data_IF_369442444060
#
_entry.id   IF_369442444060
#
_cell.length_a   1.000
_cell.length_b   1.000
_cell.length_c   1.000
_cell.angle_alpha   90.00
_cell.angle_beta   90.00
_cell.angle_gamma   90.00
#
_symmetry.space_group_name_H-M   'P 1'
#
loop_
_entity.id
_entity.type
_entity.pdbx_description
1 polymer ?
#
# COMPACT_ATOMS: atom_id res chain seq x y z
N UNK A 1 -7.73 31.82 -23.71
CA UNK A 1 -7.50 31.50 -22.04
C UNK A 1 -7.13 30.05 -22.15
N UNK A 2 -5.41 30.32 -22.41
CA UNK A 2 -4.55 28.48 -21.99
C UNK A 2 -5.43 27.93 -20.86
N UNK A 3 -6.24 26.53 -20.72
CA UNK A 3 -6.11 25.92 -19.64
C UNK A 3 -4.14 25.24 -19.10
N UNK A 4 -4.12 26.34 -18.36
CA UNK A 4 -2.59 25.79 -18.02
C UNK A 4 -2.69 24.25 -17.09
N UNK A 5 -2.39 23.06 -17.68
CA UNK A 5 -2.11 22.21 -17.49
C UNK A 5 -0.70 22.82 -16.49
N UNK A 6 -0.36 22.59 -15.20
CA UNK A 6 0.66 23.01 -14.34
C UNK A 6 1.40 21.77 -14.37
N UNK A 7 3.08 21.94 -14.97
CA UNK A 7 3.67 21.09 -15.27
C UNK A 7 4.46 20.24 -13.54
N UNK A 8 3.35 19.81 -13.12
CA UNK A 8 3.24 19.84 -11.57
C UNK A 8 3.80 18.07 -11.13
N UNK A 9 4.73 18.01 -10.09
CA UNK A 9 5.44 16.77 -9.54
C UNK A 9 6.15 15.77 -9.96
N UNK A 10 6.40 15.42 -10.85
CA UNK A 10 7.23 14.63 -12.02
C UNK A 10 8.15 15.21 -12.28
N UNK A 11 8.33 16.36 -12.69
CA UNK A 11 9.61 17.25 -13.22
C UNK A 11 10.99 17.55 -11.80
N UNK A 12 10.27 17.19 -10.63
CA UNK A 12 11.21 17.60 -9.72
C UNK A 12 11.44 16.97 -8.24
N UNK A 13 11.43 15.36 -8.32
CA UNK A 13 12.11 14.51 -7.29
C UNK A 13 12.93 13.82 -7.24
N UNK A 14 13.98 14.94 -6.90
CA UNK A 14 15.12 14.75 -6.39
C UNK A 14 15.69 13.84 -5.80
N UNK A 15 16.52 12.86 -5.99
CA UNK A 15 16.71 11.43 -5.70
C UNK A 15 16.86 11.17 -4.36
N UNK A 16 16.40 10.09 -4.03
CA UNK A 16 16.31 9.10 -2.91
C UNK A 16 16.54 7.44 -3.80
N UNK A 17 17.54 7.25 -3.12
CA UNK A 17 18.78 5.88 -3.90
C UNK A 17 17.95 4.94 -3.15
N UNK A 18 17.44 3.41 -3.45
CA UNK A 18 16.99 2.64 -2.89
C UNK A 18 17.95 1.59 -3.35
N UNK A 19 18.82 0.66 -2.22
CA UNK A 19 19.06 -0.62 -2.35
C UNK A 19 18.25 -1.93 -2.08
N UNK A 20 18.92 -2.79 -3.38
CA UNK A 20 17.81 -4.25 -3.71
C UNK A 20 18.36 -5.44 -3.27
N UNK A 21 17.70 -6.50 -3.64
CA UNK A 21 17.78 -8.17 -3.24
C UNK A 21 17.08 -9.15 -4.18
N UNK A 22 17.60 -9.91 -4.24
CA UNK A 22 17.44 -10.91 -5.59
C UNK A 22 16.08 -12.65 -5.46
N UNK A 23 16.37 -13.17 -6.04
CA UNK A 23 15.20 -13.93 -6.60
C UNK A 23 15.53 -15.60 -7.19
N UNK A 24 14.63 -16.74 -6.82
CA UNK A 24 14.22 -17.70 -7.55
C UNK A 24 13.31 -18.32 -7.28
N UNK A 25 12.26 -19.30 -7.69
CA UNK A 25 12.22 -20.10 -8.92
C UNK A 25 11.99 -21.64 -8.95
N UNK A 26 11.34 -22.04 -9.54
CA UNK A 26 10.31 -21.62 -10.76
C UNK A 26 9.80 -23.31 -11.23
N UNK A 27 8.48 -23.16 -11.67
CA UNK A 27 7.41 -24.81 -12.70
C UNK A 27 6.16 -24.78 -11.78
N UNK A 28 4.84 -25.06 -12.12
CA UNK A 28 4.20 -25.64 -13.41
C UNK A 28 4.26 -27.04 -13.45
N UNK A 29 2.75 -27.57 -14.33
CA UNK A 29 1.36 -27.27 -14.45
C UNK A 29 0.61 -28.34 -14.55
N UNK A 30 -0.62 -28.73 -14.82
CA UNK A 30 -1.88 -27.58 -14.92
C UNK A 30 -2.99 -28.56 -14.82
N UNK A 31 -4.41 -28.40 -15.40
CA UNK A 31 -5.47 -27.58 -16.05
C UNK A 31 -6.55 -28.36 -16.83
N UNK A 32 -7.46 -27.41 -17.13
CA UNK A 32 -8.67 -27.63 -17.45
C UNK A 32 -9.93 -28.20 -16.88
N UNK A 33 -11.36 -28.33 -17.42
CA UNK A 33 -12.24 -27.50 -17.65
C UNK A 33 -13.69 -26.91 -17.25
N UNK A 34 -14.58 -26.25 -18.15
CA UNK A 34 -15.42 -25.58 -17.82
C UNK A 34 -16.94 -26.48 -17.21
N UNK A 35 -17.57 -25.93 -17.46
CA UNK A 35 -18.40 -25.06 -17.26
C UNK A 35 -19.73 -24.60 -16.38
N UNK A 36 -21.15 -23.74 -16.13
CA UNK A 36 -22.25 -23.59 -15.81
C UNK A 36 -22.22 -22.94 -14.70
N UNK A 37 -22.46 -21.82 -15.10
CA UNK A 37 -23.29 -20.76 -13.79
C UNK A 37 -23.87 -21.27 -12.79
N UNK A 38 -24.32 -20.24 -11.61
CA UNK A 38 -24.62 -19.10 -11.59
C UNK A 38 -24.33 -18.37 -10.26
N UNK A 39 -24.55 -16.92 -10.12
CA UNK A 39 -24.30 -16.10 -8.88
C UNK A 39 -23.44 -16.45 -7.66
N UNK A 40 -22.50 -15.92 -7.80
CA UNK A 40 -21.68 -14.93 -6.48
C UNK A 40 -20.94 -13.76 -6.90
N UNK A 41 -21.37 -13.30 -5.78
CA UNK A 41 -20.79 -11.59 -5.46
C UNK A 41 -19.26 -12.14 -5.13
N UNK A 42 -18.25 -10.95 -5.72
CA UNK A 42 -16.89 -11.39 -5.40
C UNK A 42 -15.74 -11.42 -4.31
N UNK A 43 -15.99 -12.79 -3.77
CA UNK A 43 -15.58 -12.94 -2.68
C UNK A 43 -14.25 -13.38 -3.19
N UNK A 44 -13.14 -13.02 -2.27
CA UNK A 44 -11.66 -13.56 -2.47
C UNK A 44 -11.62 -14.92 -2.47
N UNK A 45 -10.53 -15.28 -3.23
CA UNK A 45 -10.50 -16.56 -3.48
C UNK A 45 -10.11 -17.54 -2.20
N UNK A 46 -9.27 -16.94 -1.36
CA UNK A 46 -9.28 -17.89 -0.11
C UNK A 46 -9.61 -16.13 1.41
N UNK A 47 -10.13 -16.16 2.24
CA UNK A 47 -10.24 -15.55 3.40
C UNK A 47 -10.43 -16.13 4.72
N UNK A 48 -10.01 -15.81 5.69
CA UNK A 48 -10.43 -16.55 7.08
C UNK A 48 -10.62 -15.43 8.25
N UNK A 49 -11.15 -16.01 9.36
CA UNK A 49 -11.15 -15.23 10.64
C UNK A 49 -10.83 -16.73 11.63
N UNK A 50 -10.11 -15.90 12.31
CA UNK A 50 -9.71 -16.38 13.60
C UNK A 50 -10.63 -16.71 14.41
N UNK A 51 -10.79 -17.79 14.93
CA UNK A 51 -12.34 -17.82 15.97
C UNK A 51 -11.68 -18.55 17.13
N UNK A 52 -10.50 -18.48 17.42
CA UNK A 52 -9.59 -19.25 18.85
C UNK A 52 -8.24 -18.83 18.74
N UNK A 53 -7.91 -18.41 19.66
CA UNK A 53 -6.38 -18.21 19.89
C UNK A 53 -5.74 -17.56 21.60
N UNK A 54 -5.78 -19.33 22.12
CA UNK A 54 -4.94 -19.09 23.09
C UNK A 54 -3.75 -20.10 23.08
N UNK A 55 -3.13 -19.74 24.19
CA UNK A 55 -2.16 -20.93 25.13
C UNK A 55 -2.26 -20.59 26.24
N UNK A 56 -2.29 -21.76 26.63
CA UNK A 56 -2.63 -22.50 28.56
C UNK A 56 -1.21 -23.24 28.82
N UNK A 57 -0.45 -22.42 28.82
CA UNK A 57 1.03 -22.30 30.21
C UNK A 57 0.45 -24.01 30.92
N UNK A 58 -0.32 -24.13 31.63
CA UNK A 58 -0.56 -25.14 32.14
C UNK A 58 -0.13 -26.58 31.95
N UNK A 59 -1.12 -26.29 30.58
CA UNK A 59 -1.10 -27.68 29.89
C UNK A 59 -0.06 -27.43 28.40
N UNK A 60 0.79 -26.88 28.82
CA UNK A 60 2.18 -26.34 27.37
C UNK A 60 1.43 -26.12 26.33
N UNK A 61 -0.17 -25.99 26.53
CA UNK A 61 -0.71 -26.16 24.79
C UNK A 61 -1.48 -24.63 24.35
N UNK A 62 -1.76 -24.92 23.15
CA UNK A 62 -1.82 -23.54 22.00
C UNK A 62 -3.45 -24.45 21.36
N UNK A 63 -3.91 -23.53 21.07
CA UNK A 63 -5.07 -23.97 20.51
C UNK A 63 -5.30 -22.32 19.41
N UNK A 64 -5.30 -22.80 17.94
CA UNK A 64 -6.11 -22.07 16.60
C UNK A 64 -7.23 -22.27 16.18
N UNK A 65 -8.18 -22.06 16.35
CA UNK A 65 -9.10 -21.89 15.05
C UNK A 65 -9.41 -21.31 13.97
N UNK A 66 -9.02 -21.33 13.02
CA UNK A 66 -9.56 -20.40 11.85
C UNK A 66 -10.43 -20.87 11.07
N UNK A 67 -11.66 -19.99 10.83
CA UNK A 67 -12.55 -20.37 9.58
C UNK A 67 -12.27 -20.05 8.42
N UNK A 68 -11.97 -20.68 7.18
CA UNK A 68 -11.92 -20.35 6.27
C UNK A 68 -13.48 -19.76 5.32
N UNK A 69 -13.49 -18.81 4.85
CA UNK A 69 -14.73 -17.31 4.79
C UNK A 69 -14.42 -17.12 3.64
N UNK A 70 -13.44 -17.54 2.40
CA UNK A 70 -13.45 -17.28 1.18
C UNK A 70 -13.98 -18.42 0.50
N UNK A 71 -13.92 -17.85 -1.46
CA UNK A 71 -14.72 -18.44 -2.17
C UNK A 71 -14.18 -19.90 -2.27
N UNK A 72 -12.85 -20.09 -1.91
CA UNK A 72 -12.22 -21.43 -2.67
C UNK A 72 -12.20 -22.39 -1.00
N UNK A 73 -11.70 -23.96 -1.27
CA UNK A 73 -11.37 -24.23 -0.34
C UNK A 73 -9.47 -24.37 -0.40
N UNK A 74 -9.23 -23.91 1.01
CA UNK A 74 -8.15 -24.35 1.44
C UNK A 74 -7.36 -25.61 1.09
N UNK A 75 -5.97 -25.92 1.09
CA UNK A 75 -5.73 -27.60 0.08
C UNK A 75 -4.25 -27.52 0.77
N UNK A 76 -3.16 -26.57 1.37
CA UNK A 76 -2.22 -26.43 2.23
C UNK A 76 -1.55 -25.62 2.66
N UNK A 77 -2.42 -24.93 3.67
CA UNK A 77 -1.95 -23.84 4.75
C UNK A 77 -1.14 -23.75 5.41
N UNK A 78 -0.62 -22.45 4.95
CA UNK A 78 0.87 -22.08 6.19
C UNK A 78 0.40 -21.05 7.36
N UNK A 79 0.71 -21.75 8.54
CA UNK A 79 0.12 -21.06 9.57
C UNK A 79 1.86 -19.86 10.34
N UNK A 80 2.07 -18.82 10.48
CA UNK A 80 2.95 -18.12 10.65
C UNK A 80 2.30 -17.25 11.90
N UNK A 81 2.93 -16.99 13.24
CA UNK A 81 2.64 -16.23 14.55
C UNK A 81 3.74 -16.06 15.16
N UNK A 82 3.44 -15.12 16.13
CA UNK A 82 4.52 -14.31 17.07
C UNK A 82 3.94 -15.12 18.56
N UNK A 83 5.42 -15.55 19.29
CA UNK A 83 5.41 -15.84 20.12
C UNK A 83 6.30 -15.29 21.31
N UNK A 84 5.76 -15.47 22.53
CA UNK A 84 6.76 -14.47 23.43
C UNK A 84 8.27 -14.35 23.23
N UNK A 85 9.16 -13.37 23.06
CA UNK A 85 10.81 -13.33 22.99
C UNK A 85 11.45 -14.44 24.12
N UNK A 86 12.05 -15.25 23.71
CA UNK A 86 13.07 -16.09 24.03
C UNK A 86 12.37 -17.92 24.67
N UNK A 87 10.76 -17.59 24.27
CA UNK A 87 10.23 -19.11 23.68
C UNK A 87 10.25 -19.80 22.54
N UNK A 88 10.67 -20.84 21.93
CA UNK A 88 10.43 -21.56 21.30
C UNK A 88 9.13 -22.93 21.08
N UNK A 89 8.44 -22.76 19.87
CA UNK A 89 7.58 -23.93 19.45
C UNK A 89 8.64 -25.17 19.61
N UNK A 90 8.11 -26.23 19.68
CA UNK A 90 8.09 -27.78 19.69
C UNK A 90 8.17 -28.46 19.32
N UNK A 91 6.54 -28.67 19.25
CA UNK A 91 5.71 -29.73 18.27
C UNK A 91 5.27 -29.55 17.22
N UNK A 92 4.90 -30.53 16.33
CA UNK A 92 4.73 -30.54 15.10
C UNK A 92 3.53 -31.62 15.14
N UNK A 93 2.65 -31.17 15.02
CA UNK A 93 1.21 -31.69 14.53
C UNK A 93 1.18 -32.90 13.23
N UNK A 94 0.60 -33.74 13.20
CA UNK A 94 0.14 -34.75 12.38
C UNK A 94 0.17 -34.31 10.43
N UNK A 95 1.14 -33.81 9.40
CA UNK A 95 1.01 -33.29 8.44
C UNK A 95 1.40 -31.72 8.35
N UNK A 96 1.90 -31.69 9.52
CA UNK A 96 2.77 -30.28 9.91
C UNK A 96 4.24 -30.51 9.84
N UNK A 97 4.84 -29.18 9.67
CA UNK A 97 6.53 -28.99 10.12
C UNK A 97 6.64 -27.70 10.20
N UNK A 98 7.42 -27.17 11.30
CA UNK A 98 7.55 -25.79 11.39
C UNK A 98 9.16 -25.77 11.13
N UNK A 99 9.22 -24.24 11.22
CA UNK A 99 10.63 -23.06 11.41
C UNK A 99 10.26 -22.30 12.50
N UNK A 100 11.25 -21.76 13.16
CA UNK A 100 11.34 -20.65 13.52
C UNK A 100 12.03 -19.15 13.38
N UNK A 101 11.95 -18.28 13.29
CA UNK A 101 12.92 -17.25 13.53
C UNK A 101 12.68 -15.81 14.56
N UNK A 102 13.10 -15.94 15.22
CA UNK A 102 13.44 -15.13 16.69
C UNK A 102 12.31 -15.79 17.09
N UNK A 103 11.19 -14.52 17.57
CA UNK A 103 9.83 -14.54 18.19
C UNK A 103 8.78 -15.07 17.45
N UNK A 104 8.99 -15.60 15.85
CA UNK A 104 7.95 -15.93 15.09
C UNK A 104 8.47 -17.39 14.75
N UNK A 105 6.99 -18.59 14.80
CA UNK A 105 6.97 -19.58 14.12
C UNK A 105 6.19 -19.41 13.23
N UNK A 106 6.46 -20.44 11.80
CA UNK A 106 6.65 -20.42 10.59
C UNK A 106 5.76 -21.86 10.59
N UNK A 107 4.49 -22.72 10.97
CA UNK A 107 4.08 -24.11 10.42
C UNK A 107 3.54 -24.52 8.90
N UNK A 108 4.58 -25.46 8.18
CA UNK A 108 3.91 -25.30 7.29
C UNK A 108 3.24 -27.06 7.09
N UNK A 109 2.43 -27.58 5.69
CA UNK A 109 1.75 -28.68 5.55
C UNK A 109 2.94 -29.41 4.70
N UNK A 110 3.21 -30.62 5.69
CA UNK A 110 3.74 -31.90 4.92
C UNK A 110 3.15 -33.14 4.24
N UNK A 111 1.82 -32.92 4.77
CA UNK A 111 0.72 -33.77 3.76
C UNK A 111 -0.58 -32.62 3.45
N UNK A 112 -1.56 -33.18 2.65
CA UNK A 112 -2.48 -32.49 1.90
C UNK A 112 -3.63 -32.06 3.32
N UNK A 113 -4.34 -30.77 3.26
CA UNK A 113 -5.65 -30.60 4.39
C UNK A 113 -6.55 -29.92 3.87
N UNK A 114 -7.78 -30.29 3.23
CA UNK A 114 -8.83 -29.41 2.70
C UNK A 114 -9.69 -29.12 4.03
N UNK A 115 -9.55 -27.91 3.92
CA UNK A 115 -10.65 -26.93 4.69
C UNK A 115 -11.05 -26.21 3.96
N UNK A 116 -12.75 -26.51 3.40
CA UNK A 116 -13.61 -26.22 2.44
C UNK A 116 -14.33 -24.51 2.83
N UNK A 117 -14.65 -23.55 2.18
CA UNK A 117 -15.35 -22.80 2.07
C UNK A 117 -16.42 -22.54 3.60
N UNK A 118 -16.44 -22.20 4.24
CA UNK A 118 -17.27 -21.83 5.50
C UNK A 118 -16.62 -23.09 6.59
N UNK A 119 -15.64 -23.86 6.44
CA UNK A 119 -15.09 -24.80 7.24
C UNK A 119 -14.19 -24.27 8.24
N UNK A 120 -14.26 -25.01 9.52
CA UNK A 120 -13.34 -24.31 10.39
C UNK A 120 -12.09 -25.03 10.58
N UNK A 121 -10.91 -25.01 10.59
CA UNK A 121 -9.81 -25.93 11.22
C UNK A 121 -9.41 -25.52 12.82
N UNK A 122 -8.96 -26.40 13.15
CA UNK A 122 -8.40 -26.44 14.44
C UNK A 122 -6.69 -26.85 13.99
N UNK A 123 -6.02 -26.04 14.65
CA UNK A 123 -4.52 -26.07 14.71
C UNK A 123 -4.04 -26.35 16.12
N UNK A 124 -2.75 -27.04 16.26
CA UNK A 124 -2.65 -27.10 17.46
C UNK A 124 -1.15 -26.87 17.57
N UNK A 125 -0.15 -26.32 18.75
CA UNK A 125 0.65 -26.03 18.63
C UNK A 125 1.15 -26.61 20.50
N UNK A 126 2.74 -26.54 20.45
CA UNK A 126 3.02 -26.40 22.10
C UNK A 126 4.26 -25.63 21.95
N UNK A 127 4.77 -24.97 23.37
CA UNK A 127 6.13 -24.49 23.25
C UNK A 127 6.37 -24.50 24.29
N UNK A 128 8.38 -24.17 24.70
CA UNK A 128 8.92 -24.45 25.97
C UNK A 128 8.87 -23.69 26.77
N UNK A 129 7.27 -23.17 26.93
CA UNK A 129 6.93 -22.24 28.35
C UNK A 129 5.98 -22.18 28.70
N UNK A 130 5.90 -22.52 30.51
CA UNK A 130 4.74 -22.62 31.20
C UNK A 130 3.85 -21.28 31.27
N UNK A 131 4.08 -20.53 31.03
CA UNK A 131 3.17 -18.91 31.03
C UNK A 131 2.15 -19.03 30.05
N UNK A 132 0.79 -18.58 29.84
CA UNK A 132 0.00 -18.71 29.34
C UNK A 132 -0.18 -17.29 28.11
N UNK A 133 -0.49 -17.44 26.85
CA UNK A 133 -0.10 -16.22 25.91
C UNK A 133 -1.46 -16.10 25.23
N UNK A 134 -1.43 -15.01 24.18
CA UNK A 134 -2.30 -15.22 23.43
C UNK A 134 -1.19 -14.93 22.01
N UNK A 135 -1.51 -15.84 20.88
CA UNK A 135 -0.56 -15.83 19.42
C UNK A 135 -0.43 -14.70 18.91
N UNK A 136 0.28 -13.59 18.70
CA UNK A 136 0.32 -12.12 17.90
C UNK A 136 0.28 -12.43 16.63
N UNK A 137 0.02 -11.71 15.32
CA UNK A 137 0.50 -11.61 14.38
C UNK A 137 -0.65 -12.73 13.52
N UNK A 138 -1.35 -13.34 13.60
CA UNK A 138 -1.90 -14.57 13.31
C UNK A 138 -1.65 -14.45 11.84
N UNK A 139 -1.29 -15.39 11.09
CA UNK A 139 -1.31 -15.24 9.21
C UNK A 139 -1.51 -16.53 8.38
N UNK A 140 -2.03 -16.89 8.11
CA UNK A 140 -2.82 -17.80 7.24
C UNK A 140 -2.58 -17.42 5.60
N UNK A 141 -1.89 -18.28 4.93
CA UNK A 141 -1.36 -18.66 3.61
C UNK A 141 -1.92 -19.85 3.10
N UNK A 142 -2.18 -19.64 1.77
CA UNK A 142 -2.59 -20.64 1.34
C UNK A 142 -1.73 -20.92 -0.61
N UNK A 143 -1.30 -21.62 -0.49
CA UNK A 143 -0.41 -21.44 -2.21
C UNK A 143 -1.63 -21.76 -3.46
N UNK A 144 -2.61 -22.55 -3.40
CA UNK A 144 -3.63 -22.89 -4.40
C UNK A 144 -4.45 -21.51 -4.03
N UNK A 145 -4.33 -20.50 -3.48
CA UNK A 145 -5.33 -19.25 -3.03
C UNK A 145 -4.81 -18.34 -3.66
N UNK A 146 -3.31 -18.42 -4.60
CA UNK A 146 -2.85 -17.34 -5.63
C UNK A 146 -2.71 -16.01 -5.23
N UNK A 147 -2.06 -16.10 -3.79
CA UNK A 147 -1.87 -14.83 -3.23
C UNK A 147 -2.74 -13.56 -3.34
N UNK A 148 -3.94 -13.57 -3.57
CA UNK A 148 -4.67 -12.72 -2.87
C UNK A 148 -5.45 -12.74 -1.79
N UNK A 149 -5.55 -12.96 -0.42
CA UNK A 149 -6.35 -13.06 0.34
C UNK A 149 -6.31 -12.06 1.22
N UNK A 150 -7.21 -11.43 1.92
CA UNK A 150 -7.35 -10.22 2.39
C UNK A 150 -6.38 -10.26 3.66
N UNK A 151 -5.22 -8.76 3.76
CA UNK A 151 -4.72 -8.38 5.22
C UNK A 151 -6.05 -8.35 6.11
N UNK A 152 -5.80 -8.80 7.80
CA UNK A 152 -6.51 -8.53 8.86
C UNK A 152 -7.43 -7.37 8.59
N UNK A 153 -8.72 -8.24 8.96
CA UNK A 153 -9.82 -6.76 9.21
C UNK A 153 -9.40 -6.34 10.16
N UNK A 154 -9.53 -4.80 10.78
CA UNK A 154 -8.66 -4.23 11.57
C UNK A 154 -9.23 -4.73 13.08
N UNK A 155 -7.95 -4.94 13.51
CA UNK A 155 -7.59 -4.63 15.27
C UNK A 155 -6.96 -2.99 14.84
N UNK A 156 -7.20 -2.28 15.46
CA UNK A 156 -7.50 -0.69 15.53
C UNK A 156 -6.00 -0.20 15.76
N UNK A 157 -5.15 -0.69 14.31
CA UNK A 157 -3.74 -0.61 14.01
C UNK A 157 -3.51 -1.40 12.70
N UNK A 158 -4.01 -1.69 12.11
CA UNK A 158 -3.25 -2.39 10.75
C UNK A 158 -3.47 -1.66 9.68
N UNK A 159 -4.32 -0.76 9.26
CA UNK A 159 -4.51 0.10 8.07
C UNK A 159 -5.55 0.45 7.67
N UNK A 160 -5.96 1.21 6.77
CA UNK A 160 -7.55 1.66 6.37
C UNK A 160 -8.20 0.39 5.24
N UNK A 161 -9.79 0.54 5.66
CA UNK A 161 -10.55 -0.63 4.57
C UNK A 161 -10.19 -0.02 3.41
N UNK A 162 -10.40 -1.05 2.50
CA UNK A 162 -10.90 -0.73 1.05
C UNK A 162 -11.34 0.40 0.53
N UNK A 163 -12.54 0.35 1.19
CA UNK A 163 -13.20 1.88 0.55
C UNK A 163 -12.54 3.02 1.46
N UNK A 164 -12.07 3.41 2.19
CA UNK A 164 -11.09 4.28 3.04
C UNK A 164 -9.59 4.56 2.02
N UNK A 165 -9.50 3.53 1.41
CA UNK A 165 -8.22 3.33 0.57
C UNK A 165 -8.56 3.75 -0.99
N UNK A 166 -9.47 3.47 -1.30
CA UNK A 166 -10.18 4.12 -2.77
C UNK A 166 -10.27 6.12 -2.57
N UNK A 167 -10.68 6.30 -1.06
CA UNK A 167 -11.10 7.73 -1.03
C UNK A 167 -9.89 8.35 -1.06
N UNK A 168 -8.84 7.59 0.00
CA UNK A 168 -7.60 8.34 0.33
C UNK A 168 -6.53 8.09 -1.13
N UNK A 169 -6.61 7.05 -1.75
CA UNK A 169 -5.89 7.26 -3.93
C UNK A 169 -6.81 7.84 -4.61
N UNK A 170 -8.18 8.82 -4.46
CA UNK A 170 -8.25 9.51 -5.37
C UNK A 170 -8.37 10.70 -4.82
N UNK A 171 -8.22 11.16 -3.46
CA UNK A 171 -8.22 12.29 -3.20
C UNK A 171 -6.69 12.82 -3.73
N UNK A 172 -5.15 12.02 -3.41
CA UNK A 172 -4.08 11.75 -3.94
C UNK A 172 -3.94 12.30 -5.11
N UNK A 173 -4.70 11.46 -5.46
CA UNK A 173 -4.77 11.38 -6.94
C UNK A 173 -5.26 12.74 -8.14
N UNK A 174 -6.05 13.35 -7.43
CA UNK A 174 -6.32 15.06 -7.62
C UNK A 174 -5.26 16.14 -7.30
N UNK A 175 -4.52 15.44 -6.34
CA UNK A 175 -3.42 16.83 -5.91
C UNK A 175 -1.99 16.31 -7.36
N UNK A 176 -2.05 14.97 -6.90
CA UNK A 176 -0.89 14.72 -8.46
C UNK A 176 -1.55 14.89 -10.11
N UNK A 177 -3.02 15.26 -10.30
CA UNK A 177 -3.07 14.91 -11.84
C UNK A 177 -4.39 15.74 -12.22
N UNK A 178 -5.21 16.27 -11.11
CA UNK A 178 -6.21 16.91 -11.32
C UNK A 178 -7.63 16.27 -11.52
N UNK A 179 -7.39 14.63 -11.39
CA UNK A 179 -8.20 13.61 -11.35
C UNK A 179 -8.28 13.07 -10.34
N UNK A 180 -9.34 11.97 -9.85
CA UNK A 180 -9.49 11.00 -9.19
C UNK A 180 -9.01 9.37 -9.68
N UNK A 181 -9.06 9.46 -10.90
CA UNK A 181 -8.34 8.45 -11.83
C UNK A 181 -7.41 8.14 -11.98
N UNK A 182 -7.01 7.18 -11.47
CA UNK A 182 -5.23 6.57 -11.39
C UNK A 182 -5.17 5.96 -12.55
N UNK A 183 -4.06 6.59 -12.86
CA UNK A 183 -3.28 6.74 -13.86
C UNK A 183 -2.72 5.14 -14.75
N UNK A 184 -3.19 3.73 -14.51
CA UNK A 184 -2.79 2.78 -14.68
C UNK A 184 -2.09 2.94 -16.62
N UNK A 185 -2.72 3.10 -17.23
CA UNK A 185 -2.55 3.22 -18.66
C UNK A 185 -1.32 4.39 -18.92
N UNK A 186 -1.03 5.36 -18.48
CA UNK A 186 0.39 6.25 -18.32
C UNK A 186 1.64 5.37 -18.42
N UNK A 187 2.11 6.26 -19.67
CA UNK A 187 3.73 5.74 -20.02
C UNK A 187 4.16 6.91 -20.46
N UNK A 188 5.13 8.01 -20.25
CA UNK A 188 5.58 8.88 -21.01
C UNK A 188 7.29 9.26 -20.47
N UNK A 189 8.19 9.26 -21.65
CA UNK A 189 9.28 9.79 -21.17
C UNK A 189 9.15 11.61 -20.57
N UNK A 190 9.24 11.83 -19.98
CA UNK A 190 9.12 13.53 -19.51
C UNK A 190 10.76 14.43 -19.42
N UNK A 191 11.64 13.15 -19.99
CA UNK A 191 12.87 14.01 -20.12
C UNK A 191 13.40 14.46 -18.61
N UNK A 192 12.56 14.27 -17.37
CA UNK A 192 13.30 14.62 -15.84
C UNK A 192 14.52 13.92 -15.65
N UNK A 193 15.36 12.70 -16.80
CA UNK A 193 16.36 11.97 -16.34
C UNK A 193 16.20 10.68 -15.20
N UNK A 194 14.96 10.43 -15.21
CA UNK A 194 14.52 9.38 -15.02
C UNK A 194 13.68 8.20 -15.90
N UNK A 195 13.98 8.38 -17.20
CA UNK A 195 13.85 7.50 -18.61
C UNK A 195 12.16 7.66 -18.15
N UNK A 196 11.43 6.82 -18.56
CA UNK A 196 9.99 6.48 -18.63
C UNK A 196 9.02 6.69 -17.59
N UNK A 197 8.20 7.25 -17.16
CA UNK A 197 7.58 7.82 -15.89
C UNK A 197 5.95 6.93 -16.39
N UNK A 198 5.44 5.68 -15.21
CA UNK A 198 4.60 5.19 -15.59
C UNK A 198 3.49 4.49 -14.75
N UNK A 199 1.94 4.47 -14.83
CA UNK A 199 1.21 4.01 -14.41
C UNK A 199 0.67 4.67 -13.30
N UNK A 200 -0.18 4.12 -12.09
CA UNK A 200 -0.89 4.59 -11.13
C UNK A 200 0.24 5.27 -10.30
N UNK A 201 1.63 5.47 -10.39
CA UNK A 201 2.27 6.05 -8.95
C UNK A 201 3.37 6.50 -9.59
N UNK A 202 3.81 6.87 -11.16
CA UNK A 202 4.29 7.49 -12.10
C UNK A 202 5.89 6.03 -12.21
N UNK A 203 5.86 4.91 -11.97
CA UNK A 203 6.40 4.25 -11.33
C UNK A 203 8.00 4.59 -12.44
N UNK A 204 9.18 5.07 -12.23
CA UNK A 204 10.28 5.08 -13.34
C UNK A 204 10.99 3.72 -13.95
N UNK A 205 11.79 3.61 -15.10
CA UNK A 205 12.52 2.53 -15.63
C UNK A 205 14.09 3.16 -14.78
N UNK A 206 14.65 4.29 -14.69
CA UNK A 206 15.63 4.54 -14.32
C UNK A 206 15.90 4.44 -12.64
N UNK A 207 14.85 4.38 -11.76
CA UNK A 207 14.72 4.30 -10.55
C UNK A 207 14.49 2.99 -10.17
N UNK A 208 14.14 1.85 -11.03
CA UNK A 208 13.90 0.48 -10.65
C UNK A 208 12.51 -0.13 -9.74
N UNK A 209 11.76 1.04 -9.77
CA UNK A 209 10.09 0.66 -9.70
C UNK A 209 9.76 0.26 -11.03
N UNK A 210 9.43 0.73 -11.53
CA UNK A 210 8.77 0.23 -13.25
C UNK A 210 9.47 -1.47 -13.16
N UNK A 211 10.68 -1.74 -13.28
CA UNK A 211 11.40 -2.96 -13.12
C UNK A 211 10.28 -3.91 -12.10
N UNK A 212 10.37 -3.57 -10.89
CA UNK A 212 9.14 -4.15 -9.95
C UNK A 212 8.31 -4.63 -10.34
N UNK A 213 7.29 -3.55 -11.27
CA UNK A 213 6.14 -3.73 -11.55
C UNK A 213 6.01 -5.23 -12.97
N UNK A 214 7.56 -4.84 -14.00
CA UNK A 214 7.64 -5.96 -15.05
C UNK A 214 7.59 -7.11 -14.24
N UNK A 215 8.63 -6.81 -13.92
CA UNK A 215 8.78 -8.56 -12.62
C UNK A 215 7.49 -8.98 -11.87
N UNK A 216 7.03 -8.46 -11.56
CA UNK A 216 5.67 -9.02 -10.89
C UNK A 216 4.60 -9.06 -12.06
N UNK A 217 4.48 -8.63 -12.99
CA UNK A 217 3.56 -9.26 -14.24
C UNK A 217 3.90 -9.99 -15.17
N UNK A 218 5.39 -10.09 -15.62
CA UNK A 218 5.91 -11.86 -16.15
C UNK A 218 5.74 -12.64 -15.02
N UNK A 219 5.32 -12.85 -13.97
CA UNK A 219 5.61 -13.66 -12.61
C UNK A 219 4.19 -14.22 -12.80
N UNK A 220 2.75 -13.20 -13.27
CA UNK A 220 1.25 -14.05 -12.85
C UNK A 220 0.72 -14.21 -15.02
N UNK A 221 1.91 -13.61 -15.80
CA UNK A 221 1.77 -13.82 -17.11
C UNK A 221 1.99 -13.89 -18.10
N UNK A 222 2.59 -15.11 -19.18
CA UNK A 222 3.40 -15.11 -19.83
C UNK A 222 3.60 -14.38 -21.45
N UNK A 223 4.40 -13.93 -21.93
CA UNK A 223 4.59 -13.41 -23.48
C UNK A 223 3.55 -13.61 -24.48
N UNK A 224 3.43 -15.44 -24.37
CA UNK A 224 2.09 -16.25 -24.83
C UNK A 224 0.78 -15.82 -24.37
N UNK A 225 0.87 -15.80 -22.98
CA UNK A 225 -0.69 -15.51 -22.57
C UNK A 225 -0.97 -13.70 -22.75
N UNK A 226 -0.18 -13.39 -23.33
CA UNK A 226 -0.54 -11.41 -23.85
C UNK A 226 0.11 -10.57 -22.80
N UNK A 227 1.66 -11.04 -22.17
CA UNK A 227 2.09 -9.98 -22.02
C UNK A 227 3.41 -9.30 -22.78
N UNK A 228 2.71 -8.11 -23.51
CA UNK A 228 3.62 -7.51 -24.47
C UNK A 228 4.90 -6.77 -23.82
N UNK A 229 4.87 -7.08 -22.11
CA UNK A 229 6.19 -6.36 -22.15
C UNK A 229 7.26 -7.15 -21.12
N UNK A 230 7.14 -8.52 -21.44
CA UNK A 230 7.51 -9.19 -21.09
C UNK A 230 9.33 -9.15 -22.05
N UNK A 231 9.30 -9.04 -23.16
CA UNK A 231 10.28 -8.52 -24.06
C UNK A 231 10.85 -7.55 -23.82
N UNK A 232 10.92 -6.71 -22.81
CA UNK A 232 11.69 -5.48 -22.48
C UNK A 232 12.60 -5.90 -21.22
N UNK A 233 12.46 -6.90 -20.56
CA UNK A 233 13.30 -7.20 -19.24
C UNK A 233 15.05 -7.56 -19.93
N UNK A 234 15.61 -7.43 -20.63
CA UNK A 234 16.74 -7.41 -21.26
C UNK A 234 17.40 -6.11 -20.82
N UNK A 235 16.45 -5.19 -21.37
CA UNK A 235 16.91 -3.72 -21.31
C UNK A 235 16.45 -3.23 -20.19
N UNK A 236 15.37 -3.62 -18.64
CA UNK A 236 15.48 -3.20 -18.25
C UNK A 236 16.56 -4.07 -17.14
N UNK A 237 16.76 -5.10 -17.60
CA UNK A 237 18.32 -5.75 -16.61
C UNK A 237 19.36 -4.75 -16.68
N UNK A 238 19.58 -4.92 -17.77
CA UNK A 238 20.66 -2.94 -18.33
C UNK A 238 20.43 -2.67 -17.26
N UNK A 239 19.29 -1.60 -17.70
CA UNK A 239 18.79 -0.44 -16.80
C UNK A 239 19.59 -0.44 -15.45
N UNK A 240 18.81 -1.40 -14.53
CA UNK A 240 19.10 -2.01 -13.20
C UNK A 240 20.11 -2.12 -12.51
N UNK A 241 21.24 -2.96 -13.57
CA UNK A 241 22.86 -3.16 -13.30
C UNK A 241 23.31 -1.87 -13.40
N UNK A 242 23.08 -0.99 -13.96
CA UNK A 242 24.04 0.24 -14.10
C UNK A 242 23.23 1.22 -12.98
N UNK A 243 21.84 0.95 -13.06
CA UNK A 243 21.74 1.82 -11.16
C UNK A 243 22.34 1.04 -10.29
N UNK A 244 22.57 -0.49 -10.01
CA UNK A 244 22.92 -1.01 -8.93
C UNK A 244 24.27 -0.50 -8.75
N UNK A 245 25.10 0.03 -9.75
CA UNK A 245 26.70 -0.32 -9.98
C UNK A 245 26.99 1.63 -9.60
N UNK A 246 25.95 2.41 -10.11
CA UNK A 246 26.32 3.99 -10.32
C UNK A 246 25.60 5.00 -8.32
N UNK A 247 25.01 4.10 -7.83
CA UNK A 247 23.60 4.55 -7.50
C UNK A 247 22.65 5.77 -8.03
N UNK A 248 22.61 5.93 -9.35
CA UNK A 248 22.37 7.48 -9.85
C UNK A 248 21.11 6.43 -10.97
N UNK A 249 20.22 7.61 -11.12
CA UNK A 249 18.87 7.62 -11.68
C UNK A 249 19.17 7.22 -12.95
N UNK A 250 18.88 6.21 -13.62
CA UNK A 250 19.12 6.02 -14.87
C UNK A 250 18.20 6.84 -16.15
N UNK A 251 18.83 7.82 -16.72
CA UNK A 251 17.92 8.36 -17.95
C UNK A 251 17.57 7.81 -19.11
N UNK A 252 18.38 6.58 -19.61
CA UNK A 252 18.25 6.28 -21.11
C UNK A 252 17.29 5.31 -20.67
N UNK A 253 16.31 5.61 -21.81
CA UNK A 253 15.23 4.83 -22.80
C UNK A 253 15.52 3.81 -23.80
N UNK A 254 16.79 3.74 -24.57
CA UNK A 254 17.02 3.10 -25.59
C UNK A 254 17.29 1.69 -25.65
N UNK A 255 17.62 0.89 -23.79
CA UNK A 255 17.62 0.02 -24.65
C UNK A 255 16.19 -0.80 -23.73
N UNK A 256 14.96 -0.18 -24.25
CA UNK A 256 13.60 -0.25 -24.29
C UNK A 256 12.90 0.10 -25.62
N UNK A 257 13.58 1.54 -26.17
CA UNK A 257 13.10 1.66 -27.92
C UNK A 257 13.63 1.18 -29.15
N UNK A 258 14.78 -0.20 -28.72
CA UNK A 258 15.56 -1.18 -29.26
C UNK A 258 14.88 -2.40 -29.68
N UNK A 259 14.10 -2.32 -28.45
CA UNK A 259 13.39 -3.86 -28.52
C UNK A 259 11.36 -3.60 -28.87
N UNK A 260 11.06 -2.32 -28.43
CA UNK A 260 9.53 -1.29 -29.60
C UNK A 260 9.16 -0.28 -28.33
N UNK A 261 7.65 -0.13 -28.98
CA UNK A 261 7.40 1.39 -28.27
C UNK A 261 6.93 0.97 -26.75
N UNK A 262 7.39 1.27 -26.04
CA UNK A 262 7.43 0.73 -24.23
C UNK A 262 6.11 1.53 -24.05
N UNK A 263 5.90 2.78 -24.25
CA UNK A 263 4.79 3.59 -24.05
C UNK A 263 3.43 2.92 -24.48
N UNK A 264 3.50 2.46 -25.93
CA UNK A 264 2.30 1.71 -26.47
C UNK A 264 1.71 0.69 -25.78
N UNK A 265 3.45 -0.43 -25.46
CA UNK A 265 3.06 -1.77 -25.06
C UNK A 265 2.36 -1.57 -23.61
N UNK A 266 3.07 -0.78 -22.59
CA UNK A 266 2.21 -0.52 -21.47
C UNK A 266 0.86 0.24 -21.26
N UNK A 267 0.48 1.08 -21.89
CA UNK A 267 -0.88 1.34 -22.24
C UNK A 267 -1.67 0.03 -22.74
N UNK A 268 -1.08 -0.68 -23.49
CA UNK A 268 -1.84 -1.92 -23.95
C UNK A 268 -1.86 -2.93 -23.14
N UNK A 269 -0.85 -3.04 -22.44
CA UNK A 269 -1.28 -3.83 -20.55
C UNK A 269 -2.17 -3.67 -20.28
N UNK A 270 -2.84 -2.41 -19.55
CA UNK A 270 -3.85 -2.16 -19.11
C UNK A 270 -5.01 -2.16 -19.92
N UNK A 271 -4.96 -1.28 -21.30
CA UNK A 271 -6.22 -1.36 -22.09
C UNK A 271 -7.18 -2.58 -22.77
N UNK A 272 -6.37 -3.55 -22.81
CA UNK A 272 -6.64 -4.89 -23.15
C UNK A 272 -7.71 -5.48 -21.80
N UNK A 273 -8.73 -6.00 -21.92
CA UNK A 273 -9.35 -6.46 -21.18
C UNK A 273 -8.65 -7.79 -20.23
N UNK A 274 -8.30 -8.62 -21.23
CA UNK A 274 -7.61 -9.85 -20.86
C UNK A 274 -6.66 -9.82 -20.49
N UNK A 275 -5.47 -8.66 -19.86
CA UNK A 275 -4.32 -8.08 -19.34
C UNK A 275 -4.74 -7.56 -18.31
N UNK A 276 -5.55 -6.65 -18.14
CA UNK A 276 -5.86 -5.54 -17.28
C UNK A 276 -5.75 -5.99 -16.04
N UNK A 277 -6.47 -6.84 -15.91
CA UNK A 277 -6.44 -7.34 -14.11
C UNK A 277 -5.08 -7.60 -13.37
N UNK A 278 -4.37 -8.33 -13.84
CA UNK A 278 -2.89 -8.64 -13.74
C UNK A 278 -2.24 -7.50 -13.58
N UNK A 279 -2.05 -6.71 -14.44
CA UNK A 279 -1.44 -5.24 -14.78
C UNK A 279 -1.37 -4.20 -13.84
N UNK A 280 -2.95 -4.05 -13.50
CA UNK A 280 -3.20 -3.24 -12.61
C UNK A 280 -2.92 -3.85 -10.78
N UNK A 281 -2.82 -5.39 -10.85
CA UNK A 281 -2.93 -5.75 -9.75
C UNK A 281 -1.15 -6.00 -9.25
N UNK A 282 -0.23 -6.01 -10.37
CA UNK A 282 1.16 -5.67 -10.10
C UNK A 282 1.23 -3.97 -10.31
N UNK A 283 0.95 -2.93 -10.31
CA UNK A 283 0.77 -1.62 -10.35
C UNK A 283 0.42 -1.36 -8.58
N UNK A 284 -0.24 -1.70 -8.45
CA UNK A 284 -1.46 -1.95 -7.01
C UNK A 284 -0.24 -2.47 -5.63
N UNK A 285 0.37 -3.72 -6.10
CA UNK A 285 1.03 -4.48 -5.10
C UNK A 285 2.65 -3.75 -5.08
N UNK A 286 3.01 -3.26 -6.13
CA UNK A 286 4.25 -2.36 -5.93
C UNK A 286 3.89 -1.00 -5.33
N UNK A 287 2.86 -0.33 -5.88
CA UNK A 287 2.17 1.17 -5.26
C UNK A 287 2.26 0.89 -3.57
N UNK A 288 1.77 -0.86 -2.97
CA UNK A 288 1.52 -0.85 -1.70
C UNK A 288 2.71 -0.97 -1.08
N UNK A 289 3.67 -1.64 -1.36
CA UNK A 289 4.99 -1.62 -1.35
C UNK A 289 5.85 -0.42 -0.66
N UNK A 290 5.48 0.14 -2.12
CA UNK A 290 6.52 1.44 -1.98
C UNK A 290 5.87 2.55 -0.99
N UNK A 291 4.60 2.94 -0.79
CA UNK A 291 4.10 3.91 -0.67
C UNK A 291 2.57 3.48 0.61
N UNK A 292 1.91 3.02 0.30
CA UNK A 292 0.81 2.66 1.45
C UNK A 292 1.23 1.64 2.63
N UNK A 293 2.39 0.43 2.69
CA UNK A 293 2.70 -0.07 3.41
C UNK A 293 3.57 0.70 4.68
N UNK A 294 4.75 1.54 4.11
CA UNK A 294 4.96 2.41 5.09
C UNK A 294 4.39 3.28 5.87
N UNK A 295 3.63 3.82 5.12
CA UNK A 295 2.65 5.03 5.68
C UNK A 295 1.97 4.55 6.85
N UNK A 296 1.12 3.21 6.58
CA UNK A 296 0.56 2.26 7.46
C UNK A 296 1.54 1.73 9.08
N UNK A 297 2.44 1.86 8.25
CA UNK A 297 3.79 1.26 9.43
C UNK A 297 4.03 2.48 10.28
N UNK A 298 4.28 3.56 9.95
CA UNK A 298 4.44 4.50 10.55
C UNK A 298 3.72 5.40 11.40
N UNK A 299 2.15 5.16 10.98
CA UNK A 299 1.03 5.19 11.71
C UNK A 299 0.29 4.24 12.65
N UNK A 300 0.64 3.10 12.68
CA UNK A 300 0.80 2.11 13.77
C UNK A 300 1.75 2.24 14.74
N UNK A 301 2.84 2.57 14.63
CA UNK A 301 3.75 2.80 15.13
C UNK A 301 3.62 4.17 16.03
N UNK A 302 3.33 5.03 15.63
CA UNK A 302 2.91 6.64 16.45
C UNK A 302 1.62 6.35 17.05
N UNK A 303 0.77 5.09 17.01
CA UNK A 303 -0.61 5.42 17.31
C UNK A 303 -1.50 5.70 16.71
N UNK A 304 -1.25 6.50 15.39
CA UNK A 304 -2.47 6.72 14.69
C UNK A 304 -3.71 5.61 14.28
N UNK A 305 -4.28 5.98 14.82
CA UNK A 305 -5.73 4.64 14.33
C UNK A 305 -6.81 5.03 13.87
N UNK A 306 -7.18 6.45 13.13
CA UNK A 306 -7.98 6.27 12.86
C UNK A 306 -7.72 6.89 10.88
N UNK A 307 -8.92 6.82 10.09
CA UNK A 307 -8.45 6.64 8.63
C UNK A 307 -7.83 7.70 7.86
N UNK A 308 -8.47 9.34 8.88
CA UNK A 308 -7.96 10.54 8.04
C UNK A 308 -6.10 10.29 8.42
N UNK A 309 -6.08 10.49 9.34
CA UNK A 309 -4.73 10.47 9.86
C UNK A 309 -3.97 9.17 8.91
N UNK A 310 -4.13 8.08 8.53
CA UNK A 310 -3.66 7.41 7.52
C UNK A 310 -3.66 7.66 6.23
N UNK A 311 -4.72 8.57 6.03
CA UNK A 311 -4.67 8.90 4.70
C UNK A 311 -3.89 10.25 4.52
N UNK A 312 -3.88 10.89 5.46
CA UNK A 312 -2.66 12.01 5.46
C UNK A 312 -1.16 11.65 5.67
N UNK A 313 -0.62 10.59 6.25
CA UNK A 313 0.42 9.99 5.78
C UNK A 313 0.48 9.22 5.13
N UNK A 314 -0.55 8.64 4.32
CA UNK A 314 -0.07 7.92 3.26
C UNK A 314 0.48 8.97 1.86
N UNK A 315 -0.60 10.21 1.81
CA UNK A 315 -0.63 11.05 1.03
C UNK A 315 1.02 12.06 0.85
N UNK A 316 1.75 11.95 2.22
CA UNK A 316 2.45 12.57 2.57
C UNK A 316 3.62 11.50 2.14
N UNK A 317 3.30 10.12 2.38
CA UNK A 317 4.66 9.46 1.38
C UNK A 317 4.64 9.38 0.11
N UNK A 318 3.38 9.49 -0.45
CA UNK A 318 3.09 9.77 -2.40
C UNK A 318 4.08 11.45 -2.25
N UNK A 319 3.70 12.33 -2.03
CA UNK A 319 4.59 13.57 -1.79
C UNK A 319 5.86 13.91 -1.55
N UNK A 320 6.35 13.29 -0.55
CA UNK A 320 7.51 13.48 0.32
C UNK A 320 8.80 12.35 0.22
N UNK A 321 8.19 11.42 -0.24
CA UNK A 321 9.08 10.30 0.12
C UNK A 321 8.92 9.85 1.20
N UNK A 322 9.56 8.42 1.88
CA UNK A 322 9.35 7.88 3.11
C UNK A 322 10.27 8.69 4.43
N UNK A 323 11.12 8.96 3.50
CA UNK A 323 12.53 9.56 4.81
C UNK A 323 11.46 10.81 4.87
N UNK A 324 10.57 11.91 4.06
CA UNK A 324 10.09 12.95 4.22
C UNK A 324 9.04 13.03 4.79
N UNK A 325 8.66 11.68 4.86
CA UNK A 325 7.33 11.54 6.24
C UNK A 325 7.84 11.52 7.48
N UNK A 326 9.26 10.08 7.50
CA UNK A 326 9.34 10.14 8.23
C UNK A 326 10.12 11.34 9.13
N UNK A 327 10.58 12.13 8.38
CA UNK A 327 11.08 13.55 9.38
C UNK A 327 10.09 14.84 9.49
N UNK A 328 8.59 14.91 8.85
CA UNK A 328 7.29 15.48 9.18
C UNK A 328 7.40 14.86 10.19
N UNK A 329 7.15 13.18 10.81
CA UNK A 329 6.36 13.01 12.37
C UNK A 329 7.83 13.19 12.97
N UNK A 330 9.19 13.20 12.87
CA UNK A 330 10.11 13.53 13.95
C UNK A 330 9.90 14.87 14.30
N UNK A 331 9.34 15.98 13.40
CA UNK A 331 9.13 17.15 13.91
C UNK A 331 8.01 17.37 14.23
N UNK A 332 7.02 16.39 14.22
CA UNK A 332 5.40 16.62 14.86
C UNK A 332 5.63 16.13 16.38
N UNK A 333 6.49 14.93 16.41
CA UNK A 333 6.41 14.42 17.90
C UNK A 333 7.46 15.19 18.53
N UNK A 334 8.45 15.57 18.32
CA UNK A 334 9.77 16.79 19.02
C UNK A 334 8.54 18.40 19.12
N UNK A 335 8.07 18.44 18.29
CA UNK A 335 6.81 19.91 18.36
C UNK A 335 5.43 19.88 19.41
N UNK A 336 5.24 18.57 19.87
CA UNK A 336 4.64 18.03 20.98
C UNK A 336 5.00 17.62 22.36
N UNK A 337 6.58 17.84 22.52
CA UNK A 337 7.04 17.29 23.61
C UNK A 337 7.65 15.93 23.66
N UNK A 338 7.50 15.19 22.63
CA UNK A 338 8.43 13.96 22.46
C UNK A 338 9.19 13.97 21.83
N UNK A 339 10.53 14.43 22.20
CA UNK A 339 11.77 14.74 21.66
C UNK A 339 13.00 13.59 21.36
N UNK A 340 11.70 12.90 22.43
CA UNK A 340 12.79 11.47 22.75
C UNK A 340 12.07 9.92 21.74
N UNK A 341 11.68 10.40 20.91
CA UNK A 341 10.62 9.99 20.08
C UNK A 341 10.33 8.36 20.69
N UNK A 342 9.56 8.30 21.59
CA UNK A 342 8.91 7.23 22.47
C UNK A 342 7.76 6.79 21.47
N UNK A 343 7.38 5.53 21.63
CA UNK A 343 6.49 5.36 20.51
C UNK A 343 5.03 4.42 21.42
N UNK A 344 4.05 4.85 21.09
CA UNK A 344 3.22 5.48 20.72
C UNK A 344 3.32 7.09 20.75
N UNK A 345 3.47 7.78 19.78
CA UNK A 345 3.00 9.48 20.22
C UNK A 345 1.59 10.15 20.32
N UNK A 346 0.99 9.19 19.55
CA UNK A 346 -0.63 9.90 20.35
C UNK A 346 -0.84 8.72 21.47
N UNK A 347 -1.32 9.32 22.06
CA UNK A 347 -1.42 8.91 23.51
C UNK A 347 -0.82 9.40 24.53
N UNK A 348 1.02 9.73 24.48
CA UNK A 348 1.85 9.99 25.13
C UNK A 348 1.66 11.30 25.91
N UNK A 349 1.67 11.10 27.04
CA UNK A 349 1.13 12.35 27.97
C UNK A 349 0.11 13.32 27.88
N UNK A 350 -1.01 12.49 27.05
CA UNK A 350 -1.98 12.99 26.72
C UNK A 350 -2.33 13.69 25.15
N UNK A 351 -1.37 13.59 24.57
CA UNK A 351 -1.72 13.68 23.02
C UNK A 351 -2.58 13.14 22.31
N UNK A 352 -3.53 13.87 21.69
CA UNK A 352 -4.53 13.35 21.00
C UNK A 352 -4.30 13.16 19.79
N UNK A 353 -4.97 12.10 18.90
CA UNK A 353 -4.84 12.00 17.77
C UNK A 353 -5.01 13.27 16.99
N UNK A 354 -5.93 14.12 17.18
CA UNK A 354 -6.66 15.39 16.38
C UNK A 354 -5.49 16.42 17.21
N UNK A 355 -4.59 16.51 18.12
CA UNK A 355 -3.57 17.25 17.98
C UNK A 355 -2.36 17.03 17.92
N UNK A 356 -2.54 15.37 17.47
CA UNK A 356 -0.88 15.26 16.37
C UNK A 356 -0.86 15.25 15.15
N UNK A 357 -2.61 14.82 14.68
CA UNK A 357 -2.17 15.09 13.27
C UNK A 357 -2.56 16.54 12.74
N UNK A 358 -2.97 18.08 13.85
CA UNK A 358 -2.81 19.05 13.33
C UNK A 358 -1.79 19.55 13.50
N UNK A 359 -0.96 18.79 14.12
CA UNK A 359 0.85 19.53 14.11
C UNK A 359 1.37 18.73 13.17
N UNK A 360 1.04 17.90 12.73
CA UNK A 360 1.60 16.97 11.26
C UNK A 360 1.72 17.76 10.67
N UNK A 361 0.16 18.26 10.23
CA UNK A 361 -0.19 19.20 8.97
C UNK A 361 0.13 20.55 8.88
N UNK A 362 0.54 21.02 10.16
CA UNK A 362 1.40 22.40 10.25
C UNK A 362 2.92 21.73 9.97
N UNK A 363 3.31 21.05 10.18
CA UNK A 363 4.69 20.87 9.91
C UNK A 363 4.98 20.37 8.54
N UNK A 364 4.13 19.84 8.00
CA UNK A 364 4.28 19.19 6.30
C UNK A 364 3.63 20.96 5.27
N UNK A 365 2.89 22.05 5.96
CA UNK A 365 2.68 23.40 5.60
C UNK A 365 4.01 23.91 5.48
N UNK A 366 4.60 23.95 6.41
CA UNK A 366 5.84 24.73 7.08
C UNK A 366 6.81 24.34 6.02
N UNK A 367 6.87 22.82 5.81
CA UNK A 367 8.43 22.07 4.58
C UNK A 367 7.66 22.33 3.21
N UNK A 368 6.68 22.41 2.79
CA UNK A 368 5.79 23.03 1.36
C UNK A 368 5.89 24.35 1.21
N UNK A 369 5.84 25.54 2.76
CA UNK A 369 6.02 26.47 2.51
C UNK A 369 7.39 27.19 2.08
N UNK A 370 8.33 26.58 2.66
CA UNK A 370 9.93 27.04 2.84
C UNK A 370 10.07 26.78 1.15
N UNK A 371 9.95 26.26 0.40
CA UNK A 371 10.64 26.39 -1.26
C UNK A 371 9.72 26.67 -2.29
N UNK A 372 9.68 27.89 -3.38
CA UNK A 372 8.89 28.06 -4.26
C UNK A 372 8.01 28.11 -4.98
N UNK A 373 8.40 26.11 -5.18
CA UNK A 373 8.21 25.18 -6.29
C UNK A 373 7.07 24.67 -6.00
N UNK A 374 6.72 24.34 -4.33
CA UNK A 374 5.72 23.56 -3.58
C UNK A 374 4.76 24.35 -3.13
N UNK A 375 4.85 26.01 -2.89
CA UNK A 375 3.70 27.36 -2.06
C UNK A 375 2.08 26.94 -2.89
N UNK A 376 2.02 26.01 -4.14
CA UNK A 376 0.57 25.86 -4.89
C UNK A 376 0.57 24.43 -4.01
N UNK A 377 0.88 23.35 -3.83
CA UNK A 377 0.65 21.98 -2.88
C UNK A 377 0.27 22.39 -2.03
N UNK A 378 -0.62 23.43 -1.34
CA UNK A 378 -0.57 23.65 0.53
C UNK A 378 -1.98 23.27 0.94
N UNK A 379 -2.55 23.44 -0.39
CA UNK A 379 -4.11 23.27 -0.75
C UNK A 379 -4.25 21.74 -0.12
N UNK A 380 -3.36 21.29 -0.63
CA UNK A 380 -3.73 19.63 -0.34
C UNK A 380 -3.88 19.38 1.41
N UNK A 381 -2.83 19.71 2.23
CA UNK A 381 -2.48 19.90 3.30
C UNK A 381 -3.74 20.30 3.86
N UNK A 382 -4.24 21.50 3.55
CA UNK A 382 -5.35 22.10 3.90
C UNK A 382 -6.80 21.51 3.70
N UNK A 383 -6.86 20.26 3.11
CA UNK A 383 -7.92 19.65 2.96
C UNK A 383 -8.26 18.07 3.93
N UNK A 384 -6.88 17.68 4.57
CA UNK A 384 -6.42 17.11 6.13
C UNK A 384 -6.92 18.20 6.72
N UNK A 385 -6.62 19.27 6.95
CA UNK A 385 -7.09 20.10 8.02
C UNK A 385 -8.67 20.15 8.43
N UNK A 386 -9.38 20.37 7.14
CA UNK A 386 -10.56 20.55 6.89
C UNK A 386 -11.35 19.20 6.86
N UNK A 387 -11.59 18.30 6.70
CA UNK A 387 -11.70 17.11 7.62
C UNK A 387 -11.53 16.79 9.02
N UNK A 388 -10.72 17.33 9.52
CA UNK A 388 -10.30 17.16 10.89
C UNK A 388 -11.02 17.71 11.94
N UNK A 389 -11.38 19.11 11.48
CA UNK A 389 -12.13 20.31 11.83
C UNK A 389 -13.48 19.56 11.85
N UNK A 390 -14.11 19.07 11.06
CA UNK A 390 -15.36 18.33 10.16
C UNK A 390 -15.43 16.99 11.10
N UNK A 391 -14.76 16.54 12.10
CA UNK A 391 -14.20 15.37 12.48
C UNK A 391 -15.14 13.64 11.23
N UNK A 392 -14.58 14.34 10.63
CA UNK A 392 -14.53 13.17 9.37
C UNK A 392 -13.36 11.90 9.51
N UNK A 393 -13.19 11.38 10.71
CA UNK A 393 -12.34 10.87 11.17
C UNK A 393 -12.08 9.56 10.30
N UNK A 394 -12.92 8.52 9.96
CA UNK A 394 -13.17 7.49 9.45
C UNK A 394 -13.37 7.18 7.95
N UNK A 395 -13.39 8.58 7.64
CA UNK A 395 -13.61 8.91 6.27
C UNK A 395 -15.12 8.77 5.53
N UNK A 396 -15.97 8.65 6.49
CA UNK A 396 -17.72 7.97 6.53
C UNK A 396 -18.71 9.05 5.74
N UNK A 397 -18.03 10.22 6.17
CA UNK A 397 -19.17 10.97 5.02
C UNK A 397 -18.14 11.45 4.01
N UNK A 398 -18.59 12.10 2.70
CA UNK A 398 -18.48 12.44 1.54
C UNK A 398 -17.52 13.43 1.55
N UNK A 399 -16.00 13.61 1.28
CA UNK A 399 -15.19 14.97 1.13
C UNK A 399 -14.88 15.24 -0.23
N UNK A 400 -14.42 17.01 0.00
CA UNK A 400 -14.72 17.75 -1.14
C UNK A 400 -12.97 18.25 -0.93
N UNK A 401 -12.46 19.12 -2.20
CA UNK A 401 -11.01 19.13 -2.37
C UNK A 401 -11.48 20.88 -2.18
N UNK A 402 -12.64 21.41 -1.81
CA UNK A 402 -12.99 22.61 -2.04
C UNK A 402 -12.26 23.55 -0.85
N UNK A 403 -11.03 23.73 -0.35
CA UNK A 403 -10.08 24.07 0.36
C UNK A 403 -9.23 25.38 -0.20
N UNK A 404 -8.61 26.02 0.53
CA UNK A 404 -8.00 26.43 0.55
C UNK A 404 -6.67 26.94 1.53
N UNK A 405 -5.49 26.70 1.81
CA UNK A 405 -4.85 26.82 2.84
C UNK A 405 -4.77 28.23 3.60
N UNK A 406 -5.14 29.53 2.88
CA UNK A 406 -4.91 30.49 3.57
C UNK A 406 -6.42 30.79 4.54
N UNK A 407 -7.54 29.74 4.12
CA UNK A 407 -9.16 29.34 4.92
C UNK A 407 -8.54 28.80 6.01
N UNK A 408 -7.59 28.07 6.46
CA UNK A 408 -7.28 27.19 7.74
C UNK A 408 -6.24 27.98 8.26
N UNK A 409 -5.15 28.84 8.03
CA UNK A 409 -4.59 29.05 8.68
C UNK A 409 -4.04 30.74 8.73
N UNK A 410 -4.86 31.29 7.77
CA UNK A 410 -4.46 33.03 7.92
C UNK A 410 -3.74 33.44 7.32
N UNK A 411 -2.16 32.73 7.09
CA UNK A 411 -1.69 33.47 6.23
C UNK A 411 -1.78 33.30 4.91
N UNK A 412 -1.26 34.07 4.00
CA UNK A 412 -1.35 34.20 2.22
C UNK A 412 -0.46 33.26 1.48
N UNK A 413 -1.64 31.81 1.17
CA UNK A 413 -0.90 30.72 0.62
C UNK A 413 -1.60 31.00 -1.15
N UNK A 414 -0.76 30.97 -2.56
CA UNK A 414 -1.35 31.08 -3.58
C UNK A 414 -2.37 30.03 -3.94
N UNK A 415 -4.01 30.12 -4.55
CA UNK A 415 -4.42 29.08 -4.78
C UNK A 415 -3.78 27.98 -5.87
N UNK A 416 -4.40 26.82 -5.44
CA UNK A 416 -3.66 25.60 -6.14
C UNK A 416 -4.28 25.97 -7.85
N UNK A 417 -5.34 25.77 -7.74
CA UNK A 417 -6.17 25.81 -9.13
C UNK A 417 -6.71 24.55 -9.59
N UNK A 418 -6.43 23.79 -8.28
CA UNK A 418 -7.46 22.09 -9.17
C UNK A 418 -8.86 22.51 -9.18
N UNK A 419 -9.36 21.58 -9.80
CA UNK A 419 -10.87 21.22 -10.09
C UNK A 419 -11.29 20.53 -9.23
N UNK A 420 -12.39 21.12 -8.03
CA UNK A 420 -13.30 20.48 -7.05
C UNK A 420 -14.05 19.28 -7.57
N UNK A 421 -13.46 17.99 -6.47
CA UNK A 421 -14.31 17.07 -6.86
C UNK A 421 -14.96 16.57 -5.54
N UNK A 422 -15.95 15.82 -5.85
CA UNK A 422 -16.61 15.42 -4.14
C UNK A 422 -16.37 13.92 -4.36
N UNK A 423 -16.03 13.27 -3.48
CA UNK A 423 -15.59 11.87 -3.16
C UNK A 423 -16.42 11.51 -2.02
N UNK A 424 -17.03 10.52 -2.63
CA UNK A 424 -17.74 9.48 -1.72
C UNK A 424 -17.11 8.58 -1.00
N UNK A 425 -17.82 7.64 0.39
CA UNK A 425 -17.06 6.76 1.34
C UNK A 425 -16.77 6.23 0.57
N UNK A 426 -17.15 5.36 -0.65
CA UNK A 426 -17.04 3.84 -1.43
C UNK A 426 -16.05 3.99 -2.30
N UNK A 427 -15.58 5.56 -2.41
CA UNK A 427 -14.78 5.51 -3.64
C UNK A 427 -15.39 6.12 -4.92
N UNK A 428 -16.81 6.47 -5.14
CA UNK A 428 -17.43 6.86 -6.64
C UNK A 428 -16.87 8.33 -6.04
N UNK A 429 -17.04 8.98 -7.10
CA UNK A 429 -16.79 10.65 -7.55
C UNK A 429 -17.79 11.65 -8.16
N UNK A 430 -17.62 12.46 -8.00
CA UNK A 430 -18.60 13.88 -8.85
C UNK A 430 -17.78 15.03 -9.14
N UNK A 431 -18.45 15.93 -9.80
CA UNK A 431 -17.65 16.99 -10.16
C UNK A 431 -18.76 17.79 -9.43
N UNK A 432 -18.82 18.97 -8.44
CA UNK A 432 -20.65 19.56 -8.07
C UNK A 432 -20.41 20.52 -9.03
N UNK A 433 -21.79 20.68 -9.34
CA UNK A 433 -21.73 22.80 -9.86
C UNK A 433 -21.95 23.23 -8.97
N UNK A 434 -21.49 23.81 -8.21
CA UNK A 434 -20.95 24.90 -7.07
C UNK A 434 -19.89 24.52 -6.15
N UNK A 435 -19.25 25.54 -5.86
CA UNK A 435 -18.30 25.41 -5.09
C UNK A 435 -18.19 26.79 -4.00
N UNK A 436 -17.89 26.34 -3.05
CA UNK A 436 -17.60 27.35 -1.69
C UNK A 436 -16.38 26.82 -0.59
N UNK A 437 -15.09 28.01 -0.90
CA UNK A 437 -13.99 26.98 -0.40
C UNK A 437 -14.33 27.86 0.73
N UNK A 438 -13.65 26.81 1.89
CA UNK A 438 -13.70 26.75 3.29
C UNK A 438 -12.68 25.70 4.01
N UNK A 439 -12.72 25.91 5.24
CA UNK A 439 -11.67 25.40 6.00
C UNK A 439 -12.50 25.20 7.34
N UNK A 440 -13.79 25.04 7.08
CA UNK A 440 -14.65 24.95 8.25
C UNK A 440 -15.62 23.42 7.60
#
# INVERSE_FOLDING_TARGET
MERGRNDSMWMKCLGLVWFGAALVGCGSEGGDDASLERTRSELAACSYVITTNTYVGADWWGTLVFKNTGASSMTRPTISFGIPSGVTCDHDEAGWTHTQSGSTCIYSRTSDLTVASNASYTFYYSTNTNQSFTATNVTITDPNCGGTGPGPNPDPGTGMTANQKKVAEALTSIWENDTPVLAYAYAENIDDGRGYTNGRAGFCTGTGDAIQVIQCYNARRSAANGNVMAKYMAGLTTINNRYQSTGQNQASTSELDSVGNWVADWGTSYNNTTTRADFKACQDQVSDKLYYTPAMNEANKWGAKQALSKMALYDANINHGESGMKSLIRATNTALGNSGQVAPAVGYNGITESAWLQKFLEKRRDVLASDSTWLKAIDRVAAYEKQRRKGNWDLSAPLRNDVRARDCWSTSYPFSGYTVRQINADGTWSTPTSTTFSCQ
#
